data_IF_817469827262
#
_entry.id   IF_817469827262
#
_cell.length_a   1.000
_cell.length_b   1.000
_cell.length_c   1.000
_cell.angle_alpha   90.00
_cell.angle_beta   90.00
_cell.angle_gamma   90.00
#
_symmetry.space_group_name_H-M   'P 1'
#
loop_
_entity.id
_entity.type
_entity.pdbx_description
1 polymer ?
#
# COMPACT_ATOMS: atom_id res chain seq x y z
N UNK A 1 -23.66 -22.37 0.97
CA UNK A 1 -22.89 -20.89 1.76
C UNK A 1 -22.51 -20.04 0.89
N UNK A 2 -23.28 -18.69 0.49
CA UNK A 2 -23.27 -18.13 -0.91
C UNK A 2 -22.33 -17.16 -0.59
N UNK A 3 -21.32 -17.13 -1.74
CA UNK A 3 -20.11 -16.00 -1.71
C UNK A 3 -20.96 -14.43 -2.15
N UNK A 4 -21.29 -14.01 -1.40
CA UNK A 4 -21.63 -12.75 -1.30
C UNK A 4 -20.44 -12.08 -2.55
N UNK A 5 -20.76 -11.90 -3.34
CA UNK A 5 -19.52 -10.87 -4.62
C UNK A 5 -20.18 -9.63 -4.26
N UNK A 6 -19.01 -9.36 -3.50
CA UNK A 6 -19.28 -7.71 -3.42
C UNK A 6 -19.50 -6.95 -4.47
N UNK A 7 -21.13 -6.60 -4.85
CA UNK A 7 -21.61 -6.54 -6.12
C UNK A 7 -21.28 -4.64 -6.13
N UNK A 8 -20.04 -4.72 -7.46
CA UNK A 8 -19.89 -2.89 -7.52
C UNK A 8 -21.22 -2.75 -8.36
N UNK A 9 -21.47 -1.63 -7.71
CA UNK A 9 -22.92 -1.07 -7.65
C UNK A 9 -23.66 -0.69 -8.69
N UNK A 10 -24.61 -0.86 -9.33
CA UNK A 10 -25.50 -1.00 -10.33
C UNK A 10 -25.29 1.14 -10.59
N UNK A 11 -25.29 1.21 -11.75
CA UNK A 11 -25.77 2.66 -12.88
C UNK A 11 -25.15 4.22 -12.13
N UNK A 12 -24.33 4.22 -11.39
CA UNK A 12 -23.32 5.43 -11.49
C UNK A 12 -22.00 5.43 -11.52
N UNK A 13 -21.56 5.42 -12.86
CA UNK A 13 -20.27 5.52 -13.41
C UNK A 13 -19.59 6.47 -12.07
N UNK A 14 -18.41 5.34 -10.77
CA UNK A 14 -17.72 6.01 -10.29
C UNK A 14 -16.73 6.76 -10.57
N UNK A 15 -16.40 7.92 -10.56
CA UNK A 15 -15.36 8.64 -11.02
C UNK A 15 -14.03 7.96 -10.72
N UNK A 16 -12.98 8.22 -11.44
CA UNK A 16 -11.87 7.48 -11.35
C UNK A 16 -10.96 7.22 -9.70
N UNK A 17 -10.91 8.40 -9.48
CA UNK A 17 -10.69 8.67 -8.06
C UNK A 17 -11.51 8.35 -6.71
N UNK A 18 -12.59 7.86 -7.19
CA UNK A 18 -13.77 7.51 -5.92
C UNK A 18 -13.59 5.89 -5.91
N UNK A 19 -13.15 5.57 -7.55
CA UNK A 19 -12.93 3.96 -7.41
C UNK A 19 -11.71 3.49 -6.86
N UNK A 20 -10.79 4.24 -7.03
CA UNK A 20 -9.14 4.17 -6.50
C UNK A 20 -9.49 4.46 -5.26
N UNK A 21 -10.33 5.29 -4.39
CA UNK A 21 -10.48 5.51 -3.02
C UNK A 21 -11.16 4.45 -2.54
N UNK A 22 -12.49 4.20 -2.93
CA UNK A 22 -13.42 2.59 -2.56
C UNK A 22 -11.92 1.33 -2.69
N UNK A 23 -11.55 1.02 -3.64
CA UNK A 23 -10.53 0.00 -3.82
C UNK A 23 -9.36 0.12 -2.50
N UNK A 24 -9.10 1.40 -2.20
CA UNK A 24 -8.18 1.96 -0.87
C UNK A 24 -8.79 1.25 0.64
N UNK A 25 -9.51 1.62 0.39
CA UNK A 25 -11.05 1.34 1.68
C UNK A 25 -10.99 -0.23 1.89
N UNK A 26 -11.48 -0.99 1.00
CA UNK A 26 -11.19 -2.31 0.91
C UNK A 26 -9.84 -2.84 1.56
N UNK A 27 -8.99 -2.28 1.11
CA UNK A 27 -7.77 -3.11 1.66
C UNK A 27 -7.52 -2.72 2.82
N UNK A 28 -8.08 -1.50 3.26
CA UNK A 28 -7.84 -1.15 4.69
C UNK A 28 -8.72 -1.96 5.63
N UNK A 29 -9.94 -2.33 5.27
CA UNK A 29 -10.77 -3.34 5.91
C UNK A 29 -10.06 -4.72 5.80
N UNK A 30 -9.99 -5.22 4.99
CA UNK A 30 -9.31 -6.74 4.70
C UNK A 30 -8.25 -6.53 5.96
N UNK A 31 -7.15 -5.97 5.93
CA UNK A 31 -5.79 -5.76 6.52
C UNK A 31 -6.23 -5.50 8.01
N UNK A 32 -7.66 -4.60 8.69
CA UNK A 32 -8.16 -4.94 10.01
C UNK A 32 -8.73 -5.87 10.31
N UNK A 33 -8.95 -7.04 9.19
CA UNK A 33 -9.29 -8.26 9.81
C UNK A 33 -8.23 -9.55 9.78
N UNK A 34 -7.56 -9.36 8.80
CA UNK A 34 -5.91 -10.37 8.93
C UNK A 34 -5.40 -10.05 10.32
N UNK A 35 -5.16 -8.79 10.58
CA UNK A 35 -3.85 -7.99 11.72
C UNK A 35 -4.72 -7.36 12.69
N UNK A 36 -6.19 -7.24 12.84
CA UNK A 36 -6.59 -6.78 14.19
C UNK A 36 -5.96 -5.84 14.59
N UNK A 37 -5.41 -5.89 15.60
CA UNK A 37 -4.72 -4.83 16.64
C UNK A 37 -3.55 -4.31 16.25
N UNK A 38 -2.99 -5.18 15.52
CA UNK A 38 -1.64 -5.11 15.05
C UNK A 38 -1.39 -4.32 13.87
N UNK A 39 -2.64 -3.57 13.50
CA UNK A 39 -2.58 -2.80 12.36
C UNK A 39 -2.65 -1.16 13.33
N UNK A 40 -1.92 -0.63 12.70
CA UNK A 40 -1.38 0.96 13.11
C UNK A 40 -1.89 1.81 12.10
N UNK A 41 -2.11 1.63 10.78
CA UNK A 41 -2.31 2.58 9.98
C UNK A 41 -2.35 2.05 8.31
N UNK A 42 -2.78 2.51 7.72
CA UNK A 42 -3.18 2.42 5.92
C UNK A 42 -3.73 3.45 5.39
N UNK A 43 -2.66 3.69 4.26
CA UNK A 43 -3.11 5.01 3.40
C UNK A 43 -3.12 4.75 2.58
N UNK A 44 -3.40 5.04 1.37
CA UNK A 44 -3.75 5.82 -0.17
C UNK A 44 -2.58 6.56 -0.09
N UNK A 45 -1.91 6.24 -1.52
CA UNK A 45 -0.76 6.60 -1.73
C UNK A 45 -0.42 7.08 -3.41
N UNK A 46 0.67 7.36 -4.44
CA UNK A 46 0.77 7.25 -5.90
C UNK A 46 -0.39 8.12 -6.19
N UNK A 47 -0.96 7.86 -7.14
CA UNK A 47 -1.64 8.52 -8.25
C UNK A 47 -3.15 8.85 -7.34
N UNK A 48 -3.72 7.91 -6.38
CA UNK A 48 -5.09 8.01 -5.71
C UNK A 48 -4.83 9.05 -4.80
N UNK A 49 -4.01 9.50 -4.12
CA UNK A 49 -3.40 10.30 -3.35
C UNK A 49 -3.45 12.03 -3.90
N UNK A 50 -2.57 12.17 -5.24
CA UNK A 50 -1.99 13.36 -5.64
C UNK A 50 -3.29 13.77 -6.72
N UNK A 51 -4.39 12.79 -6.77
CA UNK A 51 -5.73 13.45 -7.93
C UNK A 51 -5.36 13.08 -9.11
N UNK A 52 -4.45 12.25 -9.33
CA UNK A 52 -3.91 12.05 -10.79
C UNK A 52 -4.29 10.91 -11.31
N UNK A 53 -5.59 10.16 -10.95
CA UNK A 53 -5.69 9.52 -11.57
C UNK A 53 -6.21 8.83 -13.10
N UNK A 54 -5.48 8.02 -13.94
CA UNK A 54 -6.02 7.93 -15.08
C UNK A 54 -7.01 6.56 -14.93
N UNK A 55 -7.95 6.58 -16.30
CA UNK A 55 -8.82 5.29 -16.18
C UNK A 55 -8.27 4.19 -16.98
N UNK A 56 -7.91 3.19 -16.56
CA UNK A 56 -7.42 1.49 -17.14
C UNK A 56 -6.00 1.67 -17.16
N UNK A 57 -5.62 2.57 -16.53
CA UNK A 57 -3.65 2.67 -16.04
C UNK A 57 -3.20 3.16 -14.65
N UNK A 58 -4.06 3.56 -13.92
CA UNK A 58 -3.72 3.76 -12.41
C UNK A 58 -3.94 2.56 -11.85
N UNK A 59 -3.31 2.06 -10.96
CA UNK A 59 -3.53 1.13 -10.18
C UNK A 59 -3.84 1.59 -8.75
N UNK A 60 -4.06 1.11 -7.59
CA UNK A 60 -4.02 1.11 -6.23
C UNK A 60 -3.01 1.05 -5.18
N UNK A 61 -2.43 2.15 -4.64
CA UNK A 61 -1.10 2.40 -4.02
C UNK A 61 -1.50 2.20 -2.86
N UNK A 62 -0.92 1.43 -1.92
CA UNK A 62 -1.04 1.12 -0.47
C UNK A 62 -0.44 1.20 0.52
N UNK A 63 0.09 1.72 1.58
CA UNK A 63 0.78 1.56 2.74
C UNK A 63 -0.09 1.39 3.79
N UNK A 64 0.64 0.39 4.39
CA UNK A 64 0.00 -0.25 5.68
C UNK A 64 1.13 0.11 6.78
N UNK A 65 0.88 0.25 8.23
CA UNK A 65 2.13 0.10 9.21
C UNK A 65 1.16 -0.50 10.04
N UNK A 66 2.40 -1.99 10.73
CA UNK A 66 2.05 -2.78 11.79
C UNK A 66 2.15 -2.38 12.48
N UNK A 67 2.34 -3.32 14.22
CA UNK A 67 3.30 -2.68 15.51
C UNK A 67 4.34 -2.89 15.42
N UNK A 68 4.75 -4.20 15.28
CA UNK A 68 5.63 -5.17 14.50
C UNK A 68 5.58 -6.00 13.45
N UNK A 69 7.16 -6.39 13.17
CA UNK A 69 6.96 -6.92 11.87
C UNK A 69 6.63 -8.44 12.01
N UNK A 70 5.41 -8.77 11.33
CA UNK A 70 5.12 -10.01 11.33
C UNK A 70 5.67 -11.33 10.92
N UNK A 71 6.12 -12.69 11.22
CA UNK A 71 6.61 -13.67 10.97
C UNK A 71 6.45 -14.09 9.64
N UNK A 72 7.50 -14.26 8.60
CA UNK A 72 7.19 -15.03 7.09
C UNK A 72 5.36 -15.61 7.16
N UNK A 73 4.97 -16.72 7.64
CA UNK A 73 3.97 -17.40 7.55
C UNK A 73 2.82 -16.31 7.32
N UNK A 74 2.89 -15.43 8.46
CA UNK A 74 2.23 -14.65 8.61
C UNK A 74 1.97 -13.23 7.44
N UNK A 75 3.03 -12.78 7.14
CA UNK A 75 2.80 -12.06 5.97
C UNK A 75 2.54 -12.71 4.47
N UNK A 76 2.76 -13.86 4.21
CA UNK A 76 1.91 -14.91 2.85
C UNK A 76 0.58 -15.02 3.42
N UNK A 77 0.19 -14.99 4.41
CA UNK A 77 -1.35 -15.00 4.80
C UNK A 77 -1.66 -14.17 4.48
N UNK A 78 -1.48 -12.99 4.94
CA UNK A 78 -1.54 -11.68 4.64
C UNK A 78 -1.30 -11.12 3.04
N UNK A 79 -0.94 -11.40 2.28
CA UNK A 79 -0.79 -11.14 0.79
C UNK A 79 -1.20 -11.70 -0.05
N UNK A 80 -1.93 -12.63 0.65
CA UNK A 80 -2.83 -13.64 -0.35
C UNK A 80 -4.11 -13.17 -0.64
N UNK A 81 -5.00 -13.00 0.43
CA UNK A 81 -6.42 -12.56 0.41
C UNK A 81 -6.31 -11.10 -0.39
N UNK A 82 -5.33 -10.41 0.10
CA UNK A 82 -5.22 -9.27 -1.28
C UNK A 82 -5.02 -9.09 -2.24
N UNK A 83 -4.33 -10.11 -2.75
CA UNK A 83 -4.17 -10.48 -3.94
C UNK A 83 -5.41 -11.25 -4.52
N UNK A 84 -6.36 -12.03 -3.93
CA UNK A 84 -7.90 -12.11 -4.00
C UNK A 84 -8.63 -10.98 -4.31
N UNK A 85 -8.22 -10.17 -3.91
CA UNK A 85 -9.29 -9.09 -3.43
C UNK A 85 -9.11 -8.11 -4.81
N UNK A 86 -7.89 -7.71 -5.22
CA UNK A 86 -7.31 -6.79 -6.40
C UNK A 86 -7.66 -7.71 -7.47
N UNK A 87 -6.84 -9.35 -8.11
CA UNK A 87 -7.78 -9.43 -8.84
C UNK A 87 -9.43 -9.40 -9.31
N UNK A 88 -9.99 -8.98 -8.66
CA UNK A 88 -11.73 -8.55 -8.71
C UNK A 88 -12.39 -7.28 -9.21
N UNK A 89 -11.03 -6.34 -9.26
CA UNK A 89 -11.18 -4.93 -9.94
C UNK A 89 -11.09 -4.23 -11.17
N UNK A 90 -11.96 -3.34 -11.77
CA UNK A 90 -11.65 -2.81 -13.45
C UNK A 90 -10.73 -2.04 -13.01
N UNK A 91 -9.61 -2.04 -11.85
CA UNK A 91 -8.58 -1.36 -12.14
C UNK A 91 -6.99 -2.15 -12.46
N UNK A 92 -5.94 -1.61 -12.80
CA UNK A 92 -4.93 -2.59 -13.29
C UNK A 92 -4.35 -3.23 -12.01
N UNK A 93 -4.57 -3.07 -10.86
CA UNK A 93 -4.12 -3.60 -10.07
C UNK A 93 -3.97 -2.57 -8.45
N UNK A 94 -2.84 -3.30 -7.48
CA UNK A 94 -2.83 -3.47 -6.24
C UNK A 94 -1.11 -3.39 -6.24
N UNK A 95 -1.11 -1.95 -5.48
CA UNK A 95 0.45 -1.73 -5.42
C UNK A 95 0.70 -1.76 -3.77
N UNK A 96 1.08 -2.55 -2.73
CA UNK A 96 0.64 -2.53 -1.80
C UNK A 96 2.40 -2.85 -0.54
N UNK A 97 2.18 -1.70 0.42
CA UNK A 97 3.37 -2.12 0.89
C UNK A 97 3.12 -2.39 2.21
N UNK A 98 3.87 -3.07 3.46
CA UNK A 98 3.83 -3.44 4.63
C UNK A 98 5.26 -3.06 5.42
N UNK A 99 4.62 -1.85 6.39
CA UNK A 99 5.82 -1.65 7.01
C UNK A 99 5.77 -1.87 8.61
N UNK A 100 6.28 -2.49 9.47
CA UNK A 100 7.04 -2.02 11.06
C UNK A 100 6.75 -0.95 10.96
N UNK A 101 6.35 -0.49 12.12
CA UNK A 101 6.23 0.79 12.99
C UNK A 101 7.51 1.24 13.44
N UNK A 102 8.70 0.32 13.54
CA UNK A 102 10.15 0.75 14.13
C UNK A 102 10.46 1.33 12.63
N UNK A 103 10.60 1.08 11.34
CA UNK A 103 11.18 0.78 10.31
C UNK A 103 10.54 2.21 9.35
N UNK A 104 9.60 2.94 10.03
CA UNK A 104 9.01 4.37 9.20
C UNK A 104 9.58 5.25 10.51
N UNK A 105 9.41 4.81 11.73
CA UNK A 105 10.19 6.05 12.68
C UNK A 105 11.24 6.61 12.64
N UNK A 106 12.13 5.39 12.42
CA UNK A 106 13.58 5.72 11.91
C UNK A 106 14.05 5.41 10.52
N UNK A 107 13.59 6.20 9.80
CA UNK A 107 14.20 5.39 8.21
C UNK A 107 15.40 5.39 7.77
N UNK A 108 15.91 4.61 7.08
CA UNK A 108 17.03 4.33 6.53
C UNK A 108 16.95 4.68 5.07
N UNK A 109 18.42 4.77 4.21
CA UNK A 109 18.41 5.07 3.38
C UNK A 109 17.53 4.18 2.22
N UNK A 110 18.11 2.36 2.46
CA UNK A 110 17.24 1.48 2.47
C UNK A 110 15.94 1.36 3.26
N UNK A 111 15.09 1.38 2.92
CA UNK A 111 13.84 1.21 3.93
C UNK A 111 13.88 -0.28 4.22
N UNK A 112 13.39 -0.98 4.89
CA UNK A 112 13.02 -2.22 5.48
C UNK A 112 11.04 -2.20 5.08
N UNK A 113 11.22 -2.78 4.71
CA UNK A 113 9.37 -3.26 4.34
C UNK A 113 8.98 -4.67 5.07
N UNK A 114 7.84 -5.03 5.45
CA UNK A 114 7.53 -6.43 5.99
C UNK A 114 7.00 -7.38 4.21
N UNK A 115 6.03 -6.71 3.96
CA UNK A 115 5.37 -7.03 2.44
C UNK A 115 5.62 -6.05 1.44
N UNK A 116 5.89 -6.26 0.19
CA UNK A 116 5.97 -5.65 -0.73
C UNK A 116 5.19 -6.51 -1.56
N UNK A 117 4.25 -6.16 -2.16
CA UNK A 117 3.04 -6.63 -3.40
C UNK A 117 2.56 -5.94 -4.18
N UNK A 118 2.69 -7.07 -5.61
CA UNK A 118 2.01 -6.19 -6.87
C UNK A 118 1.06 -7.20 -7.28
N UNK A 119 0.14 -6.65 -7.50
CA UNK A 119 -1.20 -7.72 -8.03
C UNK A 119 -2.59 -7.40 -8.69
N UNK A 120 -2.66 -7.83 -9.63
CA UNK A 120 -4.15 -7.32 -10.39
C UNK A 120 -4.32 -7.61 -11.30
N UNK A 121 -5.72 -8.06 -12.07
CA UNK A 121 -6.08 -8.41 -13.46
C UNK A 121 -4.62 -7.73 -14.86
N UNK A 122 -4.36 -6.69 -14.55
CA UNK A 122 -3.16 -6.38 -15.70
C UNK A 122 -1.69 -5.76 -14.87
N UNK A 123 -1.82 -6.75 -13.95
CA UNK A 123 -0.10 -6.33 -13.38
C UNK A 123 0.15 -7.60 -13.00
N UNK A 124 1.50 -8.19 -13.23
CA UNK A 124 1.95 -9.17 -12.91
C UNK A 124 2.01 -9.32 -11.36
N UNK A 125 1.69 -11.01 -10.83
CA UNK A 125 2.03 -11.29 -9.81
C UNK A 125 3.27 -11.16 -9.08
N UNK A 126 3.88 -10.86 -8.05
CA UNK A 126 5.15 -10.15 -7.25
C UNK A 126 4.66 -10.08 -5.86
N UNK A 127 5.51 -11.27 -5.00
CA UNK A 127 5.45 -10.95 -3.72
C UNK A 127 6.72 -10.76 -3.30
N UNK A 128 7.27 -10.21 -2.77
CA UNK A 128 8.84 -10.00 -1.76
C UNK A 128 8.35 -9.52 -0.28
N UNK A 129 9.37 -10.54 0.33
CA UNK A 129 9.80 -10.59 1.80
C UNK A 129 10.96 -9.80 2.30
N UNK A 130 11.90 -10.00 1.42
CA UNK A 130 13.11 -9.17 1.63
C UNK A 130 13.20 -8.08 0.83
N UNK A 131 14.06 -7.13 1.21
CA UNK A 131 14.04 -6.05 0.44
C UNK A 131 15.62 -5.87 -0.39
N UNK A 132 16.23 -7.47 -0.03
CA UNK A 132 17.16 -7.42 -0.69
C UNK A 132 17.28 -7.81 -2.41
N UNK A 133 15.53 -8.40 -2.65
CA UNK A 133 15.21 -8.74 -4.25
C UNK A 133 14.83 -7.02 -4.99
N UNK A 134 14.39 -5.95 -4.30
CA UNK A 134 14.24 -4.70 -4.58
C UNK A 134 14.94 -3.60 -4.36
N UNK A 135 14.97 -2.35 -5.77
CA UNK A 135 16.07 -1.37 -5.79
C UNK A 135 15.07 -0.67 -4.38
N UNK A 136 16.18 0.04 -3.67
CA UNK A 136 16.20 0.35 -2.42
C UNK A 136 15.44 2.08 -2.68
N UNK A 137 16.17 2.09 -3.46
CA UNK A 137 15.56 3.68 -3.80
C UNK A 137 14.30 4.44 -3.37
N UNK A 138 13.39 3.61 -4.59
CA UNK A 138 12.09 3.65 -4.76
C UNK A 138 11.52 3.93 -3.05
N UNK A 139 11.75 3.12 -2.84
CA UNK A 139 11.23 2.77 -0.97
C UNK A 139 11.06 4.02 -0.52
N UNK A 140 12.60 4.80 -0.74
CA UNK A 140 12.51 5.64 0.08
C UNK A 140 11.75 7.13 -0.26
N UNK A 141 12.12 7.41 -1.67
CA UNK A 141 11.01 8.16 -2.63
C UNK A 141 9.35 7.99 -2.35
N UNK A 142 9.43 6.65 -1.88
CA UNK A 142 7.99 6.41 -1.59
C UNK A 142 7.20 6.83 -0.14
N UNK A 143 8.46 6.51 1.18
CA UNK A 143 8.23 7.06 2.22
C UNK A 143 7.90 8.17 2.07
N UNK A 144 8.83 9.60 1.67
CA UNK A 144 8.71 10.69 1.34
C UNK A 144 7.54 11.02 0.95
N UNK A 145 6.91 10.45 0.22
CA UNK A 145 5.38 11.25 -0.68
C UNK A 145 4.63 10.99 0.14
N UNK A 146 4.11 9.40 1.33
CA UNK A 146 3.47 9.27 2.20
C UNK A 146 3.73 10.34 2.98
N UNK A 147 5.17 10.72 3.68
CA UNK A 147 4.51 11.75 4.73
C UNK A 147 3.85 13.07 4.72
N UNK A 148 4.20 13.38 3.16
CA UNK A 148 3.74 14.56 3.08
C UNK A 148 2.30 15.04 2.37
N UNK A 149 1.84 13.63 1.54
CA UNK A 149 0.43 13.40 0.79
C UNK A 149 -0.03 12.04 1.12
N UNK A 150 0.03 11.45 1.85
CA UNK A 150 -0.23 9.74 2.15
C UNK A 150 -2.03 10.63 2.46
N UNK A 151 -2.84 9.83 1.77
CA UNK A 151 -4.02 10.10 2.56
C UNK A 151 -4.29 8.58 3.03
N UNK A 152 -4.82 9.19 4.45
CA UNK A 152 -5.11 7.81 5.48
C UNK A 152 -6.85 7.33 5.20
N UNK A 153 -6.55 5.79 5.51
CA UNK A 153 -7.69 5.10 5.03
C UNK A 153 -8.02 4.81 6.39
N UNK A 154 -6.93 4.63 7.45
CA UNK A 154 -7.11 4.42 8.98
C UNK A 154 -6.01 4.77 9.64
N UNK A 155 -5.89 4.84 11.08
CA UNK A 155 -5.00 5.51 12.25
C UNK A 155 -4.57 7.23 12.29
N UNK A 156 -3.72 6.75 12.39
CA UNK A 156 -2.47 8.83 12.54
C UNK A 156 -2.46 9.13 10.99
N UNK A 157 -2.49 10.14 10.95
CA UNK A 157 -1.65 11.20 9.97
C UNK A 157 0.17 10.49 9.56
N UNK A 158 0.32 10.17 8.59
CA UNK A 158 1.91 9.75 8.34
C UNK A 158 2.72 10.29 8.89
N UNK A 159 2.80 11.61 8.94
CA UNK A 159 3.59 12.51 10.01
C UNK A 159 3.97 12.32 10.49
N UNK A 160 2.84 11.66 11.70
CA UNK A 160 3.08 11.01 13.15
C UNK A 160 4.20 10.00 13.12
N UNK A 161 4.03 8.56 12.02
CA UNK A 161 4.40 7.53 12.03
C UNK A 161 6.12 7.51 11.33
N UNK A 162 5.79 8.63 10.42
CA UNK A 162 7.43 8.62 9.23
C UNK A 162 7.81 9.48 9.50
N UNK A 163 9.10 9.36 10.48
CA UNK A 163 10.28 9.78 10.68
C UNK A 163 10.80 10.76 9.67
N UNK A 164 11.34 12.12 10.15
CA UNK A 164 12.17 12.78 8.84
C UNK A 164 13.34 11.79 8.50
N UNK A 165 13.18 12.14 7.07
CA UNK A 165 14.08 11.79 5.66
C UNK A 165 15.17 12.55 5.60
N UNK A 166 16.33 12.86 5.44
CA UNK A 166 17.31 13.69 5.23
C UNK A 166 17.45 14.01 3.57
N UNK A 167 16.92 15.00 3.25
CA UNK A 167 17.25 15.37 2.45
C UNK A 167 18.34 14.98 1.16
N UNK A 168 19.45 14.48 1.42
CA UNK A 168 20.82 14.35 1.16
C UNK A 168 20.37 12.81 0.18
N UNK A 169 19.65 11.90 1.17
CA UNK A 169 19.27 10.70 0.75
C UNK A 169 17.89 10.28 -0.49
N UNK A 170 17.43 11.74 -0.46
CA UNK A 170 16.59 11.80 -1.53
C UNK A 170 16.70 12.04 -3.05
N UNK A 171 18.05 12.88 -2.89
CA UNK A 171 19.09 13.58 -3.69
C UNK A 171 19.84 12.16 -4.53
N UNK A 172 20.25 11.10 -3.02
CA UNK A 172 21.09 10.33 -3.56
C UNK A 172 19.99 9.57 -4.60
N UNK A 173 18.95 8.79 -3.79
CA UNK A 173 18.03 8.17 -4.49
C UNK A 173 17.40 8.35 -5.68
N UNK A 174 17.42 9.93 -6.15
CA UNK A 174 16.84 10.46 -7.10
C UNK A 174 18.21 10.16 -8.60
N UNK A 175 19.01 10.16 -7.87
CA UNK A 175 20.14 10.04 -9.02
C UNK A 175 21.04 8.57 -9.60
N UNK A 176 19.70 7.34 -9.02
CA UNK A 176 20.19 6.13 -8.90
C UNK A 176 19.42 5.96 -10.09
#
# INVERSE_FOLDING_TARGET
MDREAVGWGSERQMEPGELVEACGRAVAGRLRELLGDELVAAYLVGSGALGGVAPGRSDVDVVAVCASEPPEERRRAVAAPLGELAMTWPLRGLEFVLYARAALAAPEPSPRFAINLNVGPRMPYRLSLDRADEPSHWFLLDLAILRDRGRVLTGPPPGELVGPIPRRWLLEALAD
#
